data_IF_818490247481
#
_entry.id   IF_818490247481
#
_cell.length_a   1.000
_cell.length_b   1.000
_cell.length_c   1.000
_cell.angle_alpha   90.00
_cell.angle_beta   90.00
_cell.angle_gamma   90.00
#
_symmetry.space_group_name_H-M   'P 1'
#
loop_
_entity.id
_entity.type
_entity.pdbx_description
1 polymer ?
#
# COMPACT_ATOMS: atom_id res chain seq x y z
N UNK A 1 -12.88 5.61 7.65
CA UNK A 1 -13.11 7.09 7.25
C UNK A 1 -12.76 6.77 5.71
N UNK A 2 -13.18 7.42 4.48
CA UNK A 2 -12.65 7.13 2.93
C UNK A 2 -12.01 8.61 3.03
N UNK A 3 -10.68 8.12 2.20
CA UNK A 3 -9.67 8.87 1.82
C UNK A 3 -9.99 9.10 0.28
N UNK A 4 -10.86 10.40 0.44
CA UNK A 4 -11.32 10.92 -1.07
C UNK A 4 -10.00 11.99 -1.26
N UNK A 5 -9.20 11.29 -2.56
CA UNK A 5 -8.37 12.12 -3.22
C UNK A 5 -6.92 12.46 -2.47
N UNK A 6 -5.93 12.33 -3.55
CA UNK A 6 -4.45 13.16 -3.02
C UNK A 6 -4.94 15.07 -3.17
N UNK A 7 -5.54 15.17 -2.55
CA UNK A 7 -5.97 16.84 -1.91
C UNK A 7 -6.48 17.15 -1.02
N UNK A 8 -5.64 16.75 0.10
CA UNK A 8 -6.00 17.79 1.03
C UNK A 8 -7.08 17.83 1.87
N UNK A 9 -8.56 17.48 1.28
CA UNK A 9 -10.18 17.76 1.65
C UNK A 9 -10.68 15.94 2.45
N UNK A 10 -10.57 16.19 3.51
CA UNK A 10 -11.25 15.26 4.72
C UNK A 10 -11.20 13.70 4.71
N UNK A 11 -10.77 12.94 5.20
CA UNK A 11 -11.21 11.35 5.43
C UNK A 11 -12.83 11.87 5.60
N UNK A 12 -13.37 11.61 4.75
CA UNK A 12 -15.04 11.58 4.95
C UNK A 12 -15.27 10.43 5.80
N UNK A 13 -15.30 10.56 7.33
CA UNK A 13 -16.37 9.51 7.42
C UNK A 13 -17.16 9.73 7.45
N UNK A 14 -17.77 8.31 6.02
CA UNK A 14 -19.25 7.82 5.61
C UNK A 14 -19.73 6.92 6.27
N UNK A 15 -20.55 6.50 6.04
CA UNK A 15 -21.51 5.36 6.49
C UNK A 15 -21.38 4.30 5.41
N UNK A 16 -21.48 2.93 5.55
CA UNK A 16 -21.40 1.89 4.90
C UNK A 16 -22.88 2.20 4.31
N UNK A 17 -23.01 1.35 3.29
CA UNK A 17 -24.59 1.67 2.94
C UNK A 17 -24.37 0.19 1.55
N UNK A 18 -25.85 0.10 1.86
CA UNK A 18 -26.53 -1.14 0.56
C UNK A 18 -27.01 -0.76 -0.72
N UNK A 19 -27.79 0.71 -0.41
CA UNK A 19 -27.96 1.61 -1.49
C UNK A 19 -28.52 3.09 -1.31
N UNK A 20 -28.69 4.11 -2.21
CA UNK A 20 -28.41 5.42 -2.52
C UNK A 20 -29.59 5.96 -1.39
N UNK A 21 -30.54 5.20 -0.72
CA UNK A 21 -31.52 5.58 0.63
C UNK A 21 -30.66 5.47 1.97
N UNK A 22 -30.18 4.62 2.10
CA UNK A 22 -28.75 4.90 3.55
C UNK A 22 -27.82 6.20 3.85
N UNK A 23 -28.02 6.66 2.41
CA UNK A 23 -26.92 7.69 2.04
C UNK A 23 -27.94 9.35 2.48
N UNK A 24 -29.39 9.08 1.88
CA UNK A 24 -29.98 10.45 2.27
C UNK A 24 -29.46 11.78 3.69
N UNK A 25 -28.82 10.86 4.70
CA UNK A 25 -28.66 11.84 6.04
C UNK A 25 -27.33 12.58 5.50
N UNK A 26 -26.66 12.08 4.27
CA UNK A 26 -25.24 13.01 4.06
C UNK A 26 -25.57 14.82 3.12
N UNK A 27 -26.90 14.27 2.41
CA UNK A 27 -27.67 15.73 1.92
C UNK A 27 -28.38 15.06 0.46
N UNK A 28 -28.94 15.79 -0.18
CA UNK A 28 -29.44 15.47 -1.65
C UNK A 28 -28.43 15.27 -2.43
N UNK A 29 -28.89 14.06 -2.70
CA UNK A 29 -27.60 13.54 -4.52
C UNK A 29 -26.59 12.46 -3.62
N UNK A 30 -26.26 11.95 -2.48
CA UNK A 30 -25.59 11.40 -1.76
C UNK A 30 -25.76 10.04 -2.57
N UNK A 31 -24.44 9.13 -2.79
CA UNK A 31 -24.96 8.43 -3.86
C UNK A 31 -24.33 6.79 -2.61
N UNK A 32 -25.06 5.90 -3.41
CA UNK A 32 -23.84 4.70 -2.29
C UNK A 32 -22.61 4.25 -3.38
N UNK A 33 -21.90 4.10 -2.93
CA UNK A 33 -20.43 3.46 -4.35
C UNK A 33 -19.64 2.28 -3.70
N UNK A 34 -19.76 1.55 -4.68
CA UNK A 34 -18.83 0.44 -3.94
C UNK A 34 -17.78 0.69 -4.55
N UNK A 35 -16.97 0.51 -2.93
CA UNK A 35 -15.52 1.01 -2.78
C UNK A 35 -14.76 -0.31 -2.95
N UNK A 36 -15.12 -1.45 -2.47
CA UNK A 36 -14.54 -3.24 -2.57
C UNK A 36 -15.89 -4.02 -3.12
N UNK A 37 -15.29 -4.87 -3.18
CA UNK A 37 -16.34 -6.11 -3.94
C UNK A 37 -17.55 -6.24 -3.04
N UNK A 38 -17.08 -5.57 -1.16
CA UNK A 38 -18.47 -6.02 -0.74
C UNK A 38 -18.33 -5.11 0.53
N UNK A 39 -17.76 -4.26 0.30
CA UNK A 39 -18.15 -2.77 0.87
C UNK A 39 -18.71 -1.60 -0.12
N UNK A 40 -19.24 -1.09 0.05
CA UNK A 40 -20.02 0.60 -0.66
C UNK A 40 -20.07 1.59 0.54
N UNK A 41 -19.88 2.67 0.51
CA UNK A 41 -19.78 3.78 1.31
C UNK A 41 -20.46 5.31 0.62
N UNK A 42 -21.38 5.95 1.59
CA UNK A 42 -22.10 7.12 0.74
C UNK A 42 -21.13 7.91 0.22
N UNK A 43 -21.33 8.67 -0.90
CA UNK A 43 -20.50 9.64 -1.51
C UNK A 43 -21.52 11.28 -1.00
N UNK A 44 -20.93 12.32 -1.05
CA UNK A 44 -21.98 13.48 -1.10
C UNK A 44 -21.85 13.51 -2.55
N UNK A 45 -22.65 13.96 -3.13
CA UNK A 45 -22.99 15.14 -4.62
C UNK A 45 -21.75 15.87 -4.73
N UNK A 46 -21.18 15.49 -5.92
CA UNK A 46 -19.85 16.09 -6.49
C UNK A 46 -20.46 17.14 -7.39
N UNK A 47 -19.80 18.44 -7.26
CA UNK A 47 -19.54 19.45 -8.57
C UNK A 47 -18.73 19.86 -9.33
N UNK A 48 -17.03 19.25 -9.17
CA UNK A 48 -16.27 19.02 -9.66
C UNK A 48 -15.35 17.88 -9.38
N UNK A 49 -14.61 17.80 -10.24
CA UNK A 49 -13.76 16.28 -10.18
C UNK A 49 -12.98 16.49 -8.85
N UNK A 50 -12.86 18.26 -7.97
CA UNK A 50 -11.91 18.31 -6.99
C UNK A 50 -12.85 17.81 -5.48
N UNK A 51 -14.32 17.32 -6.30
CA UNK A 51 -15.30 16.74 -5.22
C UNK A 51 -14.53 14.56 -5.00
N UNK A 52 -14.33 14.58 -5.65
CA UNK A 52 -14.03 13.05 -6.11
C UNK A 52 -12.66 12.34 -5.60
N UNK A 53 -12.06 11.02 -5.43
CA UNK A 53 -10.80 11.00 -5.63
C UNK A 53 -10.20 10.86 -6.75
N UNK A 54 -9.15 11.03 -6.94
CA UNK A 54 -7.79 10.96 -7.85
C UNK A 54 -8.29 9.94 -9.12
N UNK A 55 -9.02 8.78 -9.16
CA UNK A 55 -9.22 8.00 -9.77
C UNK A 55 -11.12 8.03 -9.83
N UNK A 56 -11.75 9.02 -10.02
CA UNK A 56 -13.04 9.30 -10.07
C UNK A 56 -13.12 10.59 -10.62
N UNK A 57 -14.34 10.42 -11.04
CA UNK A 57 -14.26 11.87 -12.01
C UNK A 57 -16.11 12.30 -11.80
N UNK A 58 -16.59 13.52 -11.52
CA UNK A 58 -17.79 14.10 -11.43
C UNK A 58 -18.66 13.97 -12.53
N UNK A 59 -19.66 13.29 -12.21
CA UNK A 59 -20.71 12.66 -13.53
C UNK A 59 -21.93 12.84 -12.89
N UNK A 60 -22.93 13.76 -13.56
CA UNK A 60 -24.34 14.18 -13.24
C UNK A 60 -24.30 14.51 -11.64
N UNK A 61 -23.52 14.83 -11.01
CA UNK A 61 -22.97 14.74 -9.45
C UNK A 61 -22.56 13.42 -9.06
N UNK A 62 -22.31 12.71 -9.47
CA UNK A 62 -21.81 11.61 -8.65
C UNK A 62 -20.06 11.18 -8.61
N UNK A 63 -19.56 10.61 -8.32
CA UNK A 63 -17.91 10.03 -8.23
C UNK A 63 -17.77 9.18 -9.18
N UNK A 64 -17.99 8.91 -10.30
CA UNK A 64 -17.72 7.85 -10.81
C UNK A 64 -16.19 7.25 -11.15
N UNK A 65 -15.57 6.09 -11.41
CA UNK A 65 -14.25 5.36 -11.61
C UNK A 65 -14.14 5.78 -13.24
N UNK A 66 -13.15 6.78 -13.58
CA UNK A 66 -12.67 7.15 -14.70
C UNK A 66 -12.25 5.94 -15.70
N UNK A 67 -12.04 5.27 -15.35
CA UNK A 67 -11.63 3.97 -16.09
C UNK A 67 -10.70 2.65 -15.46
N UNK A 68 -10.95 1.50 -15.48
CA UNK A 68 -9.50 0.22 -15.34
C UNK A 68 -8.47 0.44 -16.41
N UNK A 69 -7.72 0.60 -16.30
CA UNK A 69 -6.48 0.68 -17.68
C UNK A 69 -5.05 -0.48 -17.17
N UNK A 70 -5.11 -0.97 -18.10
CA UNK A 70 -3.52 -1.82 -18.10
C UNK A 70 -2.42 -0.77 -18.51
N UNK A 71 -2.41 0.03 -19.66
CA UNK A 71 -1.83 1.32 -19.81
C UNK A 71 -2.22 2.36 -20.64
N UNK A 72 -0.84 3.82 -20.29
CA UNK A 72 -1.62 5.15 -20.27
C UNK A 72 -2.46 5.09 -21.47
N UNK A 73 -1.98 4.06 -22.91
CA UNK A 73 -3.14 4.60 -24.02
C UNK A 73 -4.60 4.25 -23.99
N UNK A 74 -4.61 3.09 -22.29
CA UNK A 74 -6.01 3.14 -22.43
C UNK A 74 -6.95 4.52 -21.79
N UNK A 75 -6.39 5.51 -21.50
CA UNK A 75 -7.14 6.72 -20.72
C UNK A 75 -6.94 7.57 -21.69
N UNK A 76 -7.63 8.74 -21.70
CA UNK A 76 -8.02 10.16 -22.60
C UNK A 76 -6.68 10.79 -22.74
N UNK A 77 -6.67 11.27 -23.49
CA UNK A 77 -5.20 12.30 -23.94
C UNK A 77 -4.43 12.98 -22.88
N UNK A 78 -5.85 13.40 -21.63
CA UNK A 78 -5.30 14.08 -20.73
C UNK A 78 -5.05 13.59 -19.03
N UNK A 79 -4.90 11.60 -19.24
CA UNK A 79 -5.23 11.15 -18.16
C UNK A 79 -3.94 9.88 -18.21
N UNK A 80 -3.41 9.24 -17.54
CA UNK A 80 -2.11 8.26 -17.46
C UNK A 80 -2.93 7.11 -16.48
N UNK A 81 -2.26 5.98 -16.75
CA UNK A 81 -3.13 4.57 -15.68
C UNK A 81 -2.00 4.25 -14.63
N UNK A 82 -2.53 5.20 -13.26
CA UNK A 82 -1.77 4.72 -11.95
C UNK A 82 -1.98 4.02 -11.31
N UNK A 83 -1.13 2.96 -10.90
CA UNK A 83 -1.24 1.84 -10.67
C UNK A 83 -1.32 2.40 -8.72
N UNK A 84 -2.32 1.77 -7.88
CA UNK A 84 -2.66 2.01 -7.08
C UNK A 84 -2.98 0.62 -6.27
N UNK A 85 -3.42 0.48 -4.78
CA UNK A 85 -3.51 -0.44 -4.17
C UNK A 85 -5.04 -1.29 -4.23
N UNK A 86 -5.91 -0.48 -5.20
CA UNK A 86 -7.13 -0.96 -5.04
C UNK A 86 -6.87 -1.55 -7.08
N UNK A 87 -5.82 -1.49 -7.99
CA UNK A 87 -6.22 -1.77 -9.03
C UNK A 87 -5.66 -0.40 -9.90
N UNK A 88 -5.62 -0.95 -11.23
CA UNK A 88 -4.97 0.45 -12.00
C UNK A 88 -6.05 1.38 -12.94
N UNK A 89 -6.21 2.59 -12.67
CA UNK A 89 -7.11 3.30 -12.61
C UNK A 89 -6.48 4.51 -13.78
N UNK A 90 -7.14 5.04 -14.12
CA UNK A 90 -7.05 6.83 -15.27
C UNK A 90 -7.26 7.73 -13.99
N UNK A 91 -6.13 8.68 -14.10
CA UNK A 91 -6.10 9.56 -13.50
C UNK A 91 -5.67 11.05 -14.37
N UNK A 92 -5.97 11.98 -13.89
CA UNK A 92 -5.61 12.99 -14.91
C UNK A 92 -3.98 13.23 -14.94
N UNK A 93 -3.80 14.05 -15.86
CA UNK A 93 -2.49 14.62 -15.21
C UNK A 93 -2.40 15.66 -14.72
N UNK A 94 -2.17 15.66 -13.58
CA UNK A 94 -1.82 16.89 -13.18
C UNK A 94 -0.67 17.66 -13.32
N UNK A 95 -1.51 18.54 -13.19
CA UNK A 95 0.00 19.89 -13.15
C UNK A 95 1.61 19.49 -12.26
N UNK A 96 2.33 19.99 -12.81
CA UNK A 96 3.87 19.62 -11.67
C UNK A 96 3.21 20.80 -10.67
N UNK A 97 3.03 20.12 -9.41
CA UNK A 97 2.89 21.06 -8.26
C UNK A 97 3.95 22.04 -8.38
N UNK A 98 3.50 22.88 -8.12
CA UNK A 98 4.07 24.26 -7.90
C UNK A 98 5.36 24.78 -6.86
N UNK A 99 5.12 23.69 -6.00
CA UNK A 99 6.50 23.49 -5.07
C UNK A 99 6.65 22.35 -5.47
N UNK A 100 7.80 21.96 -3.99
CA UNK A 100 8.36 20.54 -3.97
C UNK A 100 9.23 20.42 -4.97
N UNK A 101 9.80 20.97 -5.74
CA UNK A 101 11.13 21.77 -7.25
C UNK A 101 12.17 20.91 -6.73
N UNK A 102 12.44 19.81 -6.84
CA UNK A 102 14.21 18.83 -6.30
C UNK A 102 15.41 19.48 -7.43
N UNK A 103 16.57 19.46 -6.41
CA UNK A 103 17.89 19.74 -7.37
C UNK A 103 17.92 18.36 -8.29
N UNK A 104 18.81 18.71 -9.62
CA UNK A 104 18.59 17.86 -10.40
C UNK A 104 20.21 17.02 -9.86
N UNK A 105 20.26 15.67 -10.24
CA UNK A 105 19.39 14.84 -11.07
C UNK A 105 18.02 14.69 -10.68
N UNK A 106 17.42 14.95 -9.95
CA UNK A 106 16.55 15.00 -8.82
C UNK A 106 15.34 15.13 -9.30
N UNK A 107 14.87 16.42 -10.62
CA UNK A 107 14.11 16.79 -11.21
C UNK A 107 12.66 16.21 -11.86
N UNK A 108 11.79 16.15 -11.96
CA UNK A 108 10.83 15.57 -12.63
C UNK A 108 10.57 14.28 -12.15
N UNK A 109 10.11 13.97 -10.55
CA UNK A 109 10.04 12.93 -9.40
C UNK A 109 8.77 12.86 -8.87
N UNK A 110 7.52 13.51 -9.38
CA UNK A 110 6.14 13.69 -8.86
C UNK A 110 5.67 12.86 -9.60
N UNK A 111 6.14 11.39 -10.47
CA UNK A 111 5.74 10.58 -11.17
C UNK A 111 5.91 9.26 -10.80
N UNK A 112 5.78 8.09 -10.56
CA UNK A 112 6.55 6.51 -10.14
C UNK A 112 7.20 6.95 -11.94
N UNK A 113 6.61 6.72 -13.18
CA UNK A 113 7.58 6.41 -14.39
C UNK A 113 8.43 7.25 -14.49
N UNK A 114 8.52 8.44 -14.03
CA UNK A 114 9.67 9.56 -13.66
C UNK A 114 10.61 9.61 -13.18
N UNK A 115 10.63 8.18 -11.99
CA UNK A 115 11.61 8.08 -10.96
C UNK A 115 12.96 8.15 -10.61
N UNK A 116 14.01 9.22 -10.54
CA UNK A 116 15.19 9.54 -11.02
C UNK A 116 15.81 7.73 -10.24
N UNK A 117 16.65 7.81 -10.59
CA UNK A 117 17.77 6.54 -9.74
C UNK A 117 18.48 6.92 -8.74
N UNK A 118 18.07 6.21 -7.35
CA UNK A 118 19.06 6.49 -6.25
C UNK A 118 20.41 5.63 -6.19
N UNK A 119 21.68 6.13 -5.93
CA UNK A 119 22.20 4.81 -5.37
C UNK A 119 21.95 4.17 -3.60
N UNK A 120 22.24 3.15 -3.77
CA UNK A 120 21.93 2.25 -2.27
C UNK A 120 23.26 1.97 -1.56
N UNK A 121 24.56 3.09 -1.50
CA UNK A 121 25.14 2.99 -0.72
C UNK A 121 25.16 3.67 0.49
N UNK A 122 23.88 4.14 0.75
CA UNK A 122 23.73 4.88 2.37
C UNK A 122 23.85 6.47 2.24
N UNK A 123 24.71 7.01 1.29
CA UNK A 123 24.80 8.31 1.18
C UNK A 123 23.32 8.89 0.87
N UNK A 124 23.68 10.24 1.78
CA UNK A 124 22.18 11.10 1.84
C UNK A 124 22.07 12.11 0.75
N UNK A 125 21.14 12.21 -0.13
CA UNK A 125 20.92 12.89 -0.79
C UNK A 125 20.58 14.42 -0.37
N UNK A 126 21.13 15.11 -0.54
CA UNK A 126 20.72 16.55 0.32
C UNK A 126 19.70 17.34 -0.70
N UNK A 127 19.21 18.50 0.07
CA UNK A 127 18.29 19.85 -0.69
C UNK A 127 17.13 19.19 -1.40
N UNK A 128 16.55 18.13 -1.34
CA UNK A 128 15.04 17.43 -1.66
C UNK A 128 14.24 18.22 -0.65
N UNK A 129 12.90 18.74 -1.80
CA UNK A 129 11.97 19.54 -1.40
C UNK A 129 10.78 18.34 -1.93
N UNK A 130 9.76 18.69 -0.82
CA UNK A 130 7.91 18.48 -0.99
C UNK A 130 7.39 19.32 -0.69
N UNK A 131 5.87 18.94 -0.45
CA UNK A 131 4.99 19.61 0.04
C UNK A 131 3.56 18.60 -0.04
N UNK A 132 2.41 19.13 0.13
CA UNK A 132 1.28 18.13 0.25
C UNK A 132 0.81 18.09 -0.94
N UNK A 133 0.92 18.49 -2.10
CA UNK A 133 0.77 18.30 -3.75
C UNK A 133 1.71 17.76 -4.34
N UNK A 134 2.84 17.31 -3.65
CA UNK A 134 3.83 16.94 -4.35
C UNK A 134 4.36 15.70 -4.46
N UNK A 135 4.47 14.66 -5.07
CA UNK A 135 4.50 13.09 -4.52
C UNK A 135 6.05 12.85 -4.96
N UNK A 136 6.98 12.32 -4.27
CA UNK A 136 8.55 12.07 -4.43
C UNK A 136 8.66 10.90 -4.71
N UNK A 137 8.75 10.13 -6.04
CA UNK A 137 9.39 8.72 -6.53
C UNK A 137 10.57 9.27 -7.06
N UNK A 138 11.53 8.08 -6.40
CA UNK A 138 12.57 7.81 -6.56
C UNK A 138 12.69 5.87 -6.85
N UNK A 139 13.83 5.51 -7.96
CA UNK A 139 13.80 4.16 -8.22
C UNK A 139 15.88 3.31 -7.39
N UNK A 140 15.61 2.32 -7.37
CA UNK A 140 16.80 1.76 -7.14
C UNK A 140 16.68 0.82 -7.57
N UNK A 141 18.20 -0.88 -7.81
CA UNK A 141 18.01 -1.59 -8.02
C UNK A 141 18.66 -2.33 -6.87
N UNK A 142 18.00 -3.72 -6.19
CA UNK A 142 18.68 -4.59 -5.46
C UNK A 142 19.45 -5.47 -6.56
N UNK A 143 20.85 -5.52 -6.63
CA UNK A 143 21.82 -6.36 -7.33
C UNK A 143 21.56 -7.85 -6.43
N UNK A 144 21.59 -9.08 -7.23
CA UNK A 144 21.29 -10.46 -6.95
C UNK A 144 22.51 -10.99 -6.52
N UNK A 145 24.14 -10.19 -5.73
CA UNK A 145 24.58 -10.09 -4.79
C UNK A 145 24.53 -9.57 -3.37
N UNK A 146 23.16 -8.57 -3.73
CA UNK A 146 22.69 -8.23 -2.10
C UNK A 146 21.35 -9.03 -1.99
N UNK A 147 21.09 -10.41 -2.64
CA UNK A 147 19.97 -10.92 -2.07
C UNK A 147 19.87 -11.44 -0.82
N UNK A 148 19.03 -11.19 0.21
CA UNK A 148 18.32 -11.25 1.36
C UNK A 148 19.05 -10.51 2.66
N UNK A 149 19.50 -9.13 1.80
CA UNK A 149 20.13 -8.68 2.84
C UNK A 149 19.30 -7.48 3.26
N UNK A 150 19.43 -6.73 4.32
CA UNK A 150 18.56 -6.04 4.37
C UNK A 150 18.26 -4.60 4.29
N UNK A 151 17.24 -4.07 3.84
CA UNK A 151 17.30 -2.46 3.07
C UNK A 151 17.06 -1.60 4.21
N UNK A 152 17.27 -0.42 4.01
CA UNK A 152 17.31 0.14 4.44
C UNK A 152 16.97 1.83 4.32
N UNK A 153 15.50 2.65 4.20
CA UNK A 153 15.46 3.65 2.87
C UNK A 153 15.53 5.13 4.18
N UNK A 154 16.23 6.11 4.35
CA UNK A 154 16.06 7.10 5.47
C UNK A 154 15.31 8.10 4.84
N UNK A 155 14.03 8.69 5.41
CA UNK A 155 13.89 10.41 4.86
C UNK A 155 14.35 11.29 6.47
N UNK A 156 15.20 12.50 6.28
CA UNK A 156 15.38 13.31 7.00
C UNK A 156 14.77 14.84 7.05
N UNK A 157 13.63 15.45 7.96
CA UNK A 157 13.26 16.44 7.66
C UNK A 157 13.16 17.42 9.05
N UNK A 158 12.32 18.32 9.05
CA UNK A 158 12.25 19.48 9.78
C UNK A 158 11.12 19.13 10.85
N UNK A 159 11.25 19.39 12.59
CA UNK A 159 10.33 18.84 13.28
C UNK A 159 9.32 19.47 12.95
N UNK A 160 8.18 19.12 12.94
CA UNK A 160 6.33 19.77 13.14
C UNK A 160 5.99 19.60 11.25
N UNK A 161 6.57 18.41 10.65
CA UNK A 161 6.38 18.35 9.73
C UNK A 161 6.10 16.60 9.50
N UNK A 162 5.32 16.05 8.71
CA UNK A 162 4.85 14.69 8.78
C UNK A 162 5.21 14.41 7.14
N UNK A 163 6.45 13.23 7.04
CA UNK A 163 6.71 12.83 6.10
C UNK A 163 6.39 11.53 5.95
N UNK A 164 5.73 10.78 5.30
CA UNK A 164 5.79 9.25 5.49
C UNK A 164 6.97 9.27 4.04
N UNK A 165 7.42 7.50 4.37
CA UNK A 165 8.16 6.78 3.26
C UNK A 165 7.65 5.62 3.09
N UNK A 166 7.66 4.93 1.68
CA UNK A 166 6.90 3.80 1.57
C UNK A 166 7.88 3.51 0.58
N UNK A 167 8.07 1.78 0.49
CA UNK A 167 9.08 1.35 -0.53
C UNK A 167 8.13 0.20 -1.19
N UNK A 168 8.32 -0.24 -2.64
CA UNK A 168 7.64 -1.08 -3.59
C UNK A 168 8.41 -1.60 -4.15
N UNK A 169 8.21 -3.12 -4.71
CA UNK A 169 8.71 -3.58 -5.07
C UNK A 169 7.81 -3.68 -6.94
N UNK A 170 8.83 -4.39 -7.82
CA UNK A 170 8.80 -4.02 -9.49
C UNK A 170 7.43 -4.32 -9.68
N UNK A 171 6.42 -5.41 -8.57
CA UNK A 171 4.55 -5.47 -8.77
C UNK A 171 4.05 -4.07 -8.31
N UNK A 172 4.78 -3.93 -7.87
CA UNK A 172 3.91 -2.82 -6.92
C UNK A 172 2.98 -3.29 -5.39
N UNK A 173 3.57 -4.13 -4.97
CA UNK A 173 3.44 -4.51 -3.75
C UNK A 173 4.72 -3.62 -2.36
N UNK A 174 3.89 -3.56 -1.60
CA UNK A 174 4.59 -2.91 -0.36
C UNK A 174 5.78 -3.43 0.20
N UNK A 175 6.74 -2.89 0.57
CA UNK A 175 7.77 -3.56 1.02
C UNK A 175 8.22 -3.48 2.24
N UNK A 176 8.84 -2.21 2.50
CA UNK A 176 8.82 -1.56 3.62
C UNK A 176 7.84 -0.15 3.82
N UNK A 177 7.38 0.57 4.93
CA UNK A 177 6.45 1.95 5.25
C UNK A 177 7.21 2.26 6.16
N UNK A 178 7.36 3.72 6.66
CA UNK A 178 7.66 4.44 7.61
C UNK A 178 6.82 5.30 8.00
N UNK A 179 6.15 5.58 8.75
CA UNK A 179 4.73 6.77 8.87
C UNK A 179 4.67 7.46 10.30
N UNK A 180 5.69 7.08 10.83
CA UNK A 180 5.41 7.96 12.31
C UNK A 180 5.75 9.83 12.82
N UNK A 181 4.13 10.14 12.78
CA UNK A 181 4.16 11.75 12.45
C UNK A 181 4.54 12.49 14.40
N UNK A 182 5.60 11.98 14.64
CA UNK A 182 6.13 12.57 15.48
C UNK A 182 7.82 12.42 15.80
N UNK A 183 8.27 11.58 14.78
CA UNK A 183 9.64 11.84 14.29
C UNK A 183 10.24 13.13 13.03
N UNK A 184 11.66 13.29 13.43
CA UNK A 184 11.84 13.93 12.27
C UNK A 184 13.10 13.11 10.96
N UNK A 185 12.78 11.87 11.61
CA UNK A 185 13.48 10.90 10.85
C UNK A 185 12.50 9.67 10.27
N UNK A 186 12.27 9.29 9.53
CA UNK A 186 11.68 8.03 8.92
C UNK A 186 12.81 7.05 8.64
N UNK A 187 12.19 5.87 8.73
CA UNK A 187 13.28 4.87 8.46
C UNK A 187 12.29 3.48 8.14
N UNK A 188 11.99 3.34 6.81
CA UNK A 188 11.44 1.74 6.34
C UNK A 188 12.54 1.05 6.58
N UNK A 189 12.61 -0.35 6.78
CA UNK A 189 13.35 -1.17 6.83
C UNK A 189 13.11 -2.25 6.14
N UNK A 190 13.43 -3.27 5.45
CA UNK A 190 13.04 -4.68 5.23
C UNK A 190 14.06 -5.57 5.02
N UNK A 191 14.22 -6.46 5.81
CA UNK A 191 15.17 -7.94 5.97
C UNK A 191 14.74 -8.50 4.93
N UNK A 192 15.67 -9.34 4.55
CA UNK A 192 15.75 -10.48 3.53
C UNK A 192 14.73 -10.18 2.05
N UNK A 193 15.48 -8.90 1.29
CA UNK A 193 14.91 -8.80 0.28
C UNK A 193 15.42 -9.04 -1.37
N UNK A 194 15.01 -9.30 -2.36
CA UNK A 194 15.17 -9.82 -2.89
C UNK A 194 15.50 -8.96 -4.42
N UNK A 195 16.33 -9.51 -4.99
CA UNK A 195 16.93 -8.66 -6.34
C UNK A 195 15.84 -8.13 -7.27
N UNK A 196 15.87 -7.04 -7.57
CA UNK A 196 15.11 -6.40 -8.32
C UNK A 196 14.83 -4.92 -8.59
N UNK A 197 14.20 -4.59 -9.38
CA UNK A 197 13.67 -2.69 -9.43
C UNK A 197 13.05 -2.48 -8.21
N UNK A 198 13.36 -1.36 -7.18
CA UNK A 198 12.04 -0.74 -6.40
C UNK A 198 11.90 0.34 -6.47
N UNK A 199 10.35 0.70 -6.35
CA UNK A 199 10.31 2.37 -5.83
C UNK A 199 10.32 2.90 -4.52
N UNK A 200 10.86 3.93 -3.91
CA UNK A 200 10.50 4.68 -2.86
C UNK A 200 9.55 5.88 -3.07
N UNK A 201 8.42 6.05 -2.62
CA UNK A 201 7.54 7.04 -2.47
C UNK A 201 7.49 8.06 -1.21
N UNK A 202 7.80 8.98 -1.29
CA UNK A 202 8.26 10.18 -0.32
C UNK A 202 6.80 10.73 -0.50
N UNK A 203 5.99 11.17 0.86
CA UNK A 203 4.66 12.04 1.08
C UNK A 203 4.81 12.68 2.10
N UNK A 204 4.46 14.08 1.95
CA UNK A 204 3.76 14.70 3.18
C UNK A 204 2.31 14.79 3.28
N UNK A 205 2.23 14.25 4.58
CA UNK A 205 1.08 13.63 5.06
C UNK A 205 0.23 14.35 5.90
N UNK A 206 1.04 15.61 6.30
CA UNK A 206 0.54 16.38 7.55
C UNK A 206 1.12 17.68 7.57
N UNK A 207 1.43 19.17 7.52
CA UNK A 207 1.52 20.21 7.29
C UNK A 207 1.29 21.46 7.56
N UNK A 208 1.81 22.35 7.77
CA UNK A 208 1.45 24.13 7.54
C UNK A 208 1.30 23.85 5.71
N UNK A 209 0.74 23.63 5.54
CA UNK A 209 0.15 23.14 3.48
C UNK A 209 0.78 24.40 2.89
N UNK A 210 1.44 23.55 1.49
CA UNK A 210 1.86 24.69 0.56
C UNK A 210 3.25 25.18 1.10
N UNK A 211 4.24 25.11 2.20
CA UNK A 211 5.35 25.34 2.46
C UNK A 211 6.27 24.04 1.75
N UNK A 212 7.31 24.62 1.11
CA UNK A 212 8.18 23.47 1.03
C UNK A 212 8.83 23.08 2.23
N UNK A 213 8.91 20.89 2.39
CA UNK A 213 9.89 20.52 3.29
C UNK A 213 11.05 20.37 2.61
N UNK A 214 12.04 21.13 3.37
CA UNK A 214 13.14 20.35 2.81
C UNK A 214 13.63 19.20 3.39
N UNK A 215 14.31 18.02 2.88
CA UNK A 215 14.33 17.09 3.48
C UNK A 215 15.72 16.22 2.57
N UNK A 216 16.23 15.29 3.41
CA UNK A 216 17.41 14.96 2.97
C UNK A 216 16.75 12.58 2.61
N UNK A 217 17.26 11.82 1.61
CA UNK A 217 17.02 10.37 1.29
C UNK A 217 18.39 9.80 1.20
N UNK A 218 18.29 8.95 2.20
CA UNK A 218 19.11 7.54 1.44
C UNK A 218 18.80 6.46 1.62
N UNK A 219 19.24 5.39 0.78
CA UNK A 219 18.75 4.32 0.73
C UNK A 219 20.30 2.98 0.58
N UNK A 220 20.02 2.30 1.55
CA UNK A 220 21.34 1.28 1.81
C UNK A 220 20.99 -0.03 2.35
N UNK A 221 22.00 -1.09 1.25
CA UNK A 221 21.80 -1.92 1.66
C UNK A 221 22.82 -2.67 2.45
N UNK A 222 22.44 -3.50 3.61
CA UNK A 222 23.15 -3.90 4.55
C UNK A 222 23.60 -5.49 4.53
N UNK A 223 24.63 -6.13 4.55
CA UNK A 223 24.78 -7.30 4.19
C UNK A 223 24.30 -7.87 6.11
N UNK A 224 23.40 -8.72 6.04
CA UNK A 224 23.17 -9.00 7.59
C UNK A 224 23.62 -10.71 7.80
N UNK A 225 24.59 -11.08 6.86
CA UNK A 225 24.97 -12.64 7.05
C UNK A 225 24.07 -13.32 7.51
N UNK A 226 22.95 -13.20 6.80
CA UNK A 226 21.55 -13.85 7.53
C UNK A 226 20.52 -14.15 5.93
N UNK A 227 19.69 -14.95 6.14
CA UNK A 227 19.17 -15.83 4.91
C UNK A 227 17.72 -16.87 5.58
N UNK A 228 16.88 -16.45 4.78
CA UNK A 228 15.83 -16.80 5.03
C UNK A 228 15.60 -18.62 4.70
N UNK A 229 15.01 -19.37 5.70
CA UNK A 229 15.10 -20.71 5.44
C UNK A 229 13.71 -20.99 5.32
N UNK A 230 13.23 -21.99 3.78
CA UNK A 230 11.95 -22.89 4.26
C UNK A 230 11.22 -23.70 5.56
N UNK A 231 12.14 -23.39 6.45
CA UNK A 231 11.61 -24.32 8.11
C UNK A 231 11.52 -23.09 8.91
N UNK A 232 12.23 -21.71 8.88
CA UNK A 232 12.70 -20.50 9.79
C UNK A 232 11.52 -19.92 9.89
N UNK A 233 10.96 -20.10 8.69
CA UNK A 233 9.64 -18.54 9.04
C UNK A 233 10.25 -17.50 9.45
N UNK A 234 11.17 -16.89 8.96
CA UNK A 234 12.30 -15.78 9.16
C UNK A 234 11.43 -14.87 7.83
N UNK A 235 10.49 -14.99 6.99
CA UNK A 235 9.63 -14.25 6.41
C UNK A 235 8.14 -13.99 6.84
N UNK A 236 7.83 -15.04 7.67
CA UNK A 236 6.64 -14.49 8.65
C UNK A 236 6.83 -13.33 9.32
N UNK A 237 8.04 -12.89 10.22
CA UNK A 237 8.10 -11.54 10.87
C UNK A 237 8.48 -10.23 9.71
N UNK A 238 7.90 -10.91 8.72
CA UNK A 238 8.65 -9.38 8.05
C UNK A 238 7.34 -8.40 8.07
N UNK A 239 7.43 -7.05 7.72
CA UNK A 239 6.58 -5.92 7.84
C UNK A 239 6.75 -5.24 6.39
N UNK A 240 5.61 -4.28 5.62
CA UNK A 240 4.51 -5.63 5.85
C UNK A 240 5.15 -7.16 5.22
N UNK A 241 4.18 -8.07 5.57
CA UNK A 241 4.22 -9.84 5.71
C UNK A 241 4.81 -10.08 4.25
N UNK A 242 5.54 -10.74 4.05
CA UNK A 242 6.42 -11.40 2.78
C UNK A 242 6.47 -13.01 3.18
N UNK A 243 5.65 -13.91 3.30
CA UNK A 243 4.89 -14.90 3.52
C UNK A 243 6.22 -16.66 3.02
N UNK A 244 6.70 -15.97 1.63
CA UNK A 244 7.39 -17.15 1.46
C UNK A 244 8.85 -16.80 1.21
N UNK A 245 10.25 -17.94 1.41
CA UNK A 245 11.50 -17.69 1.59
C UNK A 245 11.93 -18.42 -0.08
N UNK A 246 12.46 -17.55 -0.56
CA UNK A 246 13.24 -18.29 -2.01
C UNK A 246 14.50 -18.91 -2.30
N UNK A 247 14.32 -20.62 -1.79
CA UNK A 247 15.64 -21.02 -1.69
C UNK A 247 16.98 -20.68 -2.19
N UNK A 248 16.42 -20.90 -3.31
CA UNK A 248 18.31 -20.01 -3.91
C UNK A 248 18.64 -18.90 -3.85
N UNK A 249 17.66 -17.86 -3.48
CA UNK A 249 18.22 -16.76 -3.29
C UNK A 249 18.41 -15.93 -1.31
N UNK A 250 17.92 -16.66 -0.72
CA UNK A 250 17.68 -16.54 0.60
C UNK A 250 16.53 -15.70 1.11
N UNK A 251 16.02 -14.63 -0.34
CA UNK A 251 15.03 -13.64 -0.02
C UNK A 251 13.55 -13.93 0.55
N UNK A 252 13.24 -12.81 1.07
CA UNK A 252 11.28 -12.89 1.30
C UNK A 252 10.93 -12.39 0.46
N UNK A 253 9.73 -12.68 -0.38
CA UNK A 253 8.95 -12.70 -1.63
C UNK A 253 7.44 -12.98 -0.46
N UNK A 254 6.64 -11.88 -1.20
CA UNK A 254 5.21 -11.85 -0.96
C UNK A 254 4.47 -12.67 -1.84
N UNK A 255 3.13 -13.70 -1.37
CA UNK A 255 2.35 -14.32 -2.09
C UNK A 255 1.71 -13.21 -3.53
N UNK A 256 1.54 -13.48 -4.46
CA UNK A 256 1.41 -12.96 -5.34
C UNK A 256 0.04 -14.06 -5.43
N UNK A 257 -1.05 -14.09 -4.94
CA UNK A 257 -2.47 -15.26 -5.11
C UNK A 257 -3.65 -14.59 -5.92
N UNK A 258 -3.52 -13.07 -6.16
CA UNK A 258 -4.77 -12.54 -7.41
C UNK A 258 -6.13 -12.90 -6.64
N UNK A 259 -6.29 -13.33 -6.05
CA UNK A 259 -7.66 -14.19 -5.51
C UNK A 259 -8.03 -15.54 -5.92
N UNK A 260 -7.25 -15.91 -5.81
CA UNK A 260 -6.53 -17.65 -6.46
C UNK A 260 -6.25 -18.55 -5.31
N UNK A 261 -6.18 -17.81 -3.93
CA UNK A 261 -5.21 -18.76 -2.81
C UNK A 261 -6.48 -19.41 -2.28
N UNK A 262 -6.44 -20.77 -2.14
CA UNK A 262 -7.58 -21.67 -1.72
C UNK A 262 -7.85 -21.57 0.10
N UNK A 263 -9.38 -21.80 0.49
CA UNK A 263 -9.18 -21.72 1.97
C UNK A 263 -8.54 -22.70 2.47
N UNK A 264 -7.44 -22.52 3.34
CA UNK A 264 -6.28 -22.82 4.09
C UNK A 264 -5.72 -22.97 3.52
N UNK A 265 -5.17 -21.85 2.16
CA UNK A 265 -4.31 -21.91 1.86
C UNK A 265 -3.32 -20.72 1.84
N UNK A 266 -2.01 -20.39 2.18
CA UNK A 266 -1.10 -19.52 2.99
C UNK A 266 -1.34 -18.04 1.93
N UNK A 267 -1.29 -16.97 2.74
CA UNK A 267 -1.95 -15.39 2.64
C UNK A 267 -0.83 -14.78 2.90
N UNK A 268 -0.17 -13.54 2.34
CA UNK A 268 0.12 -12.20 3.27
C UNK A 268 -0.86 -11.03 3.17
N UNK A 269 -1.89 -11.24 2.54
CA UNK A 269 -3.19 -10.47 2.24
C UNK A 269 -4.40 -10.71 1.63
N UNK A 270 -5.75 -10.06 1.71
CA UNK A 270 -7.09 -10.53 1.73
C UNK A 270 -7.05 -10.60 0.03
N UNK A 271 -6.31 -9.81 -1.15
CA UNK A 271 -6.14 -9.85 -2.31
C UNK A 271 -5.91 -11.06 -2.71
N UNK A 272 -5.06 -12.09 -2.06
CA UNK A 272 -4.59 -13.44 -2.61
C UNK A 272 -5.36 -14.34 -2.17
N UNK A 273 -6.95 -14.24 -1.42
CA UNK A 273 -7.71 -15.53 -1.15
C UNK A 273 -8.90 -15.28 -2.04
N UNK A 274 -9.08 -16.63 -2.36
CA UNK A 274 -10.65 -16.65 -3.03
C UNK A 274 -11.91 -16.17 -2.66
N UNK A 275 -12.88 -15.48 -3.23
CA UNK A 275 -14.04 -15.20 -2.97
C UNK A 275 -15.00 -16.29 -1.55
N UNK A 276 -14.60 -17.44 -2.19
CA UNK A 276 -15.12 -18.13 -0.34
C UNK A 276 -14.69 -17.68 0.46
N UNK A 277 -13.17 -17.74 0.46
CA UNK A 277 -12.45 -16.88 1.71
C UNK A 277 -12.87 -15.39 2.47
N UNK A 278 -12.97 -15.33 3.57
CA UNK A 278 -13.61 -14.26 3.85
C UNK A 278 -12.58 -12.98 4.57
N UNK A 279 -11.19 -13.86 4.63
CA UNK A 279 -10.06 -12.83 5.07
C UNK A 279 -8.85 -13.72 5.11
N UNK A 280 -7.78 -13.28 4.48
CA UNK A 280 -6.13 -13.52 5.07
C UNK A 280 -6.29 -13.22 6.37
N UNK A 281 -6.17 -14.36 7.23
CA UNK A 281 -5.93 -14.38 8.63
C UNK A 281 -3.98 -14.42 8.80
N UNK A 282 -3.68 -12.93 9.18
CA UNK A 282 -2.37 -12.72 10.03
C UNK A 282 -1.98 -12.96 11.00
N UNK A 283 -1.44 -13.92 11.40
CA UNK A 283 -0.91 -14.54 12.81
C UNK A 283 -0.26 -13.27 13.48
N UNK A 284 -0.86 -12.47 13.98
CA UNK A 284 0.26 -10.97 14.83
C UNK A 284 1.47 -12.04 16.03
N UNK A 285 1.37 -12.94 16.08
CA UNK A 285 2.12 -13.65 17.19
C UNK A 285 2.55 -14.99 16.61
N UNK A 286 4.32 -14.24 17.07
CA UNK A 286 5.26 -15.28 16.29
C UNK A 286 5.48 -16.76 17.24
N UNK A 287 4.29 -16.93 17.57
CA UNK A 287 4.64 -18.72 17.84
C UNK A 287 3.83 -20.13 17.05
N UNK A 288 4.55 -19.32 15.82
CA UNK A 288 4.45 -20.51 14.17
C UNK A 288 3.23 -20.86 13.66
N UNK A 289 2.43 -19.79 13.88
CA UNK A 289 0.87 -19.76 13.05
C UNK A 289 1.57 -19.16 11.64
N UNK A 290 0.90 -19.79 10.30
CA UNK A 290 0.86 -19.77 9.08
C UNK A 290 -0.21 -18.83 8.93
N UNK A 291 -0.19 -17.91 8.12
CA UNK A 291 -1.31 -16.93 8.04
C UNK A 291 -2.07 -17.82 6.88
N UNK A 292 -3.27 -17.88 6.72
CA UNK A 292 -4.18 -18.82 5.84
C UNK A 292 -5.61 -18.36 5.65
N UNK A 293 -5.68 -17.95 4.19
CA UNK A 293 -7.37 -17.66 3.78
C UNK A 293 -8.24 -18.61 4.32
N UNK A 294 -8.96 -17.76 5.41
CA UNK A 294 -10.37 -18.51 6.22
C UNK A 294 -11.20 -17.47 5.87
N UNK A 295 -12.99 -18.46 7.04
CA UNK A 295 -13.61 -18.33 6.74
C UNK A 295 -14.22 -17.72 8.62
N UNK A 296 -14.90 -16.94 8.56
CA UNK A 296 -15.62 -16.60 9.85
C UNK A 296 -16.48 -18.13 10.44
N UNK A 297 -16.15 -18.32 11.91
CA UNK A 297 -17.68 -19.19 12.19
C UNK A 297 -17.91 -19.07 13.79
N UNK A 298 -19.00 -19.94 13.86
CA UNK A 298 -19.87 -19.90 14.90
C UNK A 298 -19.95 -21.58 15.34
N UNK A 299 -19.14 -22.25 14.99
CA UNK A 299 -18.75 -23.49 15.37
C UNK A 299 -18.41 -24.85 14.44
N UNK A 300 -17.54 -25.24 15.45
CA UNK A 300 -16.56 -26.48 14.43
C UNK A 300 -17.18 -26.58 12.95
N UNK A 301 -18.58 -27.29 12.72
CA UNK A 301 -18.85 -27.40 11.61
C UNK A 301 -18.65 -26.67 10.31
N UNK A 302 -18.50 -25.21 11.28
CA UNK A 302 -18.05 -24.45 10.02
C UNK A 302 -16.90 -24.63 9.16
N UNK A 303 -15.86 -24.71 9.70
CA UNK A 303 -14.44 -25.23 9.50
C UNK A 303 -14.04 -26.66 8.72
N UNK A 304 -15.74 -27.36 8.67
CA UNK A 304 -15.39 -28.22 7.64
C UNK A 304 -14.75 -28.36 6.55
N UNK A 305 -15.37 -27.06 5.68
CA UNK A 305 -14.59 -26.13 4.30
C UNK A 305 -12.89 -26.30 4.35
N UNK A 306 -12.32 -25.48 5.57
CA UNK A 306 -10.95 -25.41 5.77
C UNK A 306 -9.91 -26.47 6.70
N UNK A 307 -9.35 -27.44 5.61
CA UNK A 307 -8.70 -28.73 6.20
C UNK A 307 -8.14 -28.02 7.68
N UNK A 308 -7.75 -29.13 8.44
CA UNK A 308 -6.78 -28.88 9.40
C UNK A 308 -7.28 -27.72 10.33
N UNK A 309 -8.22 -27.09 10.52
CA UNK A 309 -8.54 -26.12 11.21
C UNK A 309 -9.60 -26.26 12.38
N UNK A 310 -9.77 -25.70 13.19
CA UNK A 310 -10.73 -25.75 14.22
C UNK A 310 -11.29 -24.24 14.57
N UNK A 311 -12.55 -24.31 14.89
CA UNK A 311 -13.57 -22.73 15.37
C UNK A 311 -12.52 -22.15 15.98
N UNK A 312 -11.92 -21.18 16.26
CA UNK A 312 -11.24 -20.36 17.67
C UNK A 312 -11.55 -19.24 17.85
N UNK A 313 -12.00 -19.08 18.48
CA UNK A 313 -12.57 -17.93 19.31
C UNK A 313 -11.93 -16.45 19.57
N UNK A 314 -12.38 -15.02 19.48
CA UNK A 314 -11.85 -13.89 19.45
C UNK A 314 -12.88 -13.39 20.56
N UNK A 315 -11.86 -12.27 20.84
CA UNK A 315 -13.09 -11.01 21.87
C UNK A 315 -14.30 -10.96 20.11
N UNK A 316 -15.22 -11.02 20.11
CA UNK A 316 -16.58 -10.47 19.04
C UNK A 316 -16.24 -11.30 18.07
N UNK A 317 -15.71 -12.40 17.47
CA UNK A 317 -15.79 -12.85 16.46
C UNK A 317 -15.12 -14.24 16.69
N UNK A 318 -15.16 -15.28 16.09
CA UNK A 318 -14.34 -16.41 15.71
C UNK A 318 -14.30 -17.20 14.13
N UNK A 319 -13.00 -17.67 13.60
CA UNK A 319 -12.36 -18.02 12.67
C UNK A 319 -11.96 -19.46 12.36
N UNK A 320 -11.97 -20.16 11.41
CA UNK A 320 -11.27 -21.02 11.49
C UNK A 320 -9.37 -21.51 11.04
N UNK A 321 -9.29 -21.58 11.69
CA UNK A 321 -7.75 -21.55 12.21
C UNK A 321 -6.59 -22.70 12.51
N UNK A 322 -5.67 -22.96 12.07
CA UNK A 322 -4.76 -24.58 13.08
C UNK A 322 -5.27 -24.49 14.21
N UNK A 323 -4.96 -25.52 14.74
CA UNK A 323 -5.37 -25.49 16.42
C UNK A 323 -3.89 -25.54 16.67
N UNK A 324 -3.60 -24.53 18.04
CA UNK A 324 -2.37 -24.24 18.64
C UNK A 324 -1.94 -25.30 19.17
N UNK A 325 -0.63 -25.56 19.32
CA UNK A 325 -0.13 -26.36 19.70
C UNK A 325 0.19 -25.75 20.82
#
# INVERSE_FOLDING_TARGET
CYTGGAGGHDNVCTVQCQGDADCAGLGMGATCVPVTRRTAVCFPACQSDDDCSAFRTCRANTCELRGECAADGDCAPTERCESTQFGQYCVLDGDTPACGADPAPYTENDRRGDAPVVPTDGVEIAGLQTCDEDRDYFRFEVPAEAAAFTLEVAARFREGVDIDVYVYDATGALVAAATSPDQTTEVATARYIAPGAYTVFVDQFSSDRLEDTAYTLSVGLVDNDDACTAEGNQCGSTEPLRALCDAETGACRAIDGQGQVPLGGRCDSDNDCVPEAAVCWVFEGGAGGQNICTVPCQGEGDCAAVPGTVCTPFQGFAACLPPRN
#
